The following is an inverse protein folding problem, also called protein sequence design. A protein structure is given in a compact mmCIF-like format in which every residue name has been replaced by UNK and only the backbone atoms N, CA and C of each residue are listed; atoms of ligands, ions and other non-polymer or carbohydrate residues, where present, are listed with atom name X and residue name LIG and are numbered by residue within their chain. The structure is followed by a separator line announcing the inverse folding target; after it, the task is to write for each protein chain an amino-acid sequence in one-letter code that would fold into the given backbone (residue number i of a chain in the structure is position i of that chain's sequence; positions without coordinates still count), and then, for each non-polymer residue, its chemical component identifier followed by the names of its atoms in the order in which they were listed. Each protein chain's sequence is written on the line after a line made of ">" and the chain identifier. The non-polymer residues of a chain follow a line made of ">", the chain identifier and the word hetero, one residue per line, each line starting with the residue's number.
data_IF_823983182437
#
_entry.id   IF_823983182437
#
_cell.length_a   1.000
_cell.length_b   1.000
_cell.length_c   1.000
_cell.angle_alpha   90.00
_cell.angle_beta   90.00
_cell.angle_gamma   90.00
#
_symmetry.space_group_name_H-M   'P 1'
#
loop_
_entity.id
_entity.type
_entity.pdbx_description
1 polymer ?
#
# COMPACT_ATOMS: atom_id res chain seq x y z
N UNK A 1 -1.71 22.51 21.54
CA UNK A 1 -3.51 21.71 21.17
C UNK A 1 -3.62 21.37 20.26
N UNK A 2 -3.05 22.01 19.07
CA UNK A 2 -3.30 21.75 17.74
C UNK A 2 -2.66 20.18 17.34
N UNK A 3 -1.44 20.28 17.38
CA UNK A 3 -0.90 18.81 17.06
C UNK A 3 -1.61 17.25 17.77
N UNK A 4 -1.77 17.79 18.74
CA UNK A 4 -2.53 16.55 19.17
C UNK A 4 -4.08 16.11 18.74
N UNK A 5 -4.48 17.09 18.72
CA UNK A 5 -6.17 17.22 17.74
C UNK A 5 -5.99 16.57 16.28
N UNK A 6 -4.55 17.00 15.70
CA UNK A 6 -4.26 16.44 14.58
C UNK A 6 -4.14 15.07 14.13
N UNK A 7 -3.22 14.87 14.83
CA UNK A 7 -2.73 13.49 15.47
C UNK A 7 -4.08 12.41 15.58
N UNK A 8 -4.65 12.87 16.57
CA UNK A 8 -6.44 12.15 16.54
C UNK A 8 -7.24 11.90 15.19
N UNK A 9 -7.33 12.79 14.33
CA UNK A 9 -7.88 13.43 12.99
C UNK A 9 -6.75 12.50 12.50
N UNK A 10 -5.92 12.16 12.21
CA UNK A 10 -4.89 11.20 11.30
C UNK A 10 -5.49 9.87 11.25
N UNK A 11 -5.23 9.62 13.02
CA UNK A 11 -5.51 8.18 13.33
C UNK A 11 -7.07 7.62 13.14
N UNK A 12 -8.10 9.01 13.66
CA UNK A 12 -9.36 8.31 12.92
C UNK A 12 -9.84 8.19 11.79
N UNK A 13 -8.89 9.05 10.57
CA UNK A 13 -9.00 8.97 8.66
C UNK A 13 -8.38 7.68 8.70
N UNK A 14 -7.37 7.09 9.24
CA UNK A 14 -6.46 6.01 8.87
C UNK A 14 -7.70 4.49 9.19
N UNK A 15 -8.49 4.57 10.20
CA UNK A 15 -9.43 3.77 10.53
C UNK A 15 -10.52 3.61 9.85
N UNK A 16 -10.88 4.85 9.17
CA UNK A 16 -12.32 4.72 8.66
C UNK A 16 -11.66 4.11 7.47
N UNK A 17 -10.65 4.42 6.29
CA UNK A 17 -10.02 4.07 5.37
C UNK A 17 -9.78 2.64 5.13
N UNK A 18 -9.14 2.08 6.61
CA UNK A 18 -9.36 0.66 6.81
C UNK A 18 -10.52 -0.56 6.91
N UNK A 19 -11.34 0.65 7.37
CA UNK A 19 -13.26 0.08 7.55
C UNK A 19 -13.28 -0.35 5.93
N UNK A 20 -13.45 0.95 5.13
CA UNK A 20 -13.89 1.13 3.79
C UNK A 20 -12.96 0.04 3.14
N UNK A 21 -11.77 -0.34 3.22
CA UNK A 21 -11.27 -1.58 2.40
C UNK A 21 -11.65 -3.11 3.15
N UNK A 22 -12.36 -3.08 4.22
CA UNK A 22 -13.05 -4.54 4.56
C UNK A 22 -14.08 -5.08 4.35
N UNK A 23 -14.12 -6.32 3.80
CA UNK A 23 -15.49 -6.72 2.91
C UNK A 23 -16.79 -6.09 3.81
N UNK A 24 -17.93 -5.44 3.40
CA UNK A 24 -19.25 -5.97 4.04
C UNK A 24 -19.63 -6.97 4.62
N UNK A 25 -19.90 -7.24 5.62
CA UNK A 25 -20.93 -8.56 6.23
C UNK A 25 -21.56 -8.92 5.50
N UNK A 26 -22.06 -8.59 4.67
CA UNK A 26 -22.85 -9.63 3.71
C UNK A 26 -22.94 -9.99 2.83
N UNK A 27 -20.84 -10.01 2.64
CA UNK A 27 -20.10 -11.16 1.18
C UNK A 27 -19.35 -11.77 2.24
N UNK A 28 -20.01 -12.70 3.05
CA UNK A 28 -19.91 -14.29 3.94
C UNK A 28 -19.66 -15.30 2.52
N UNK A 29 -19.33 -14.78 0.98
CA UNK A 29 -18.87 -16.20 0.75
C UNK A 29 -17.42 -16.01 1.14
N UNK A 30 -17.37 -17.74 1.14
CA UNK A 30 -15.76 -17.87 1.40
C UNK A 30 -14.84 -17.20 0.72
N UNK A 31 -13.91 -16.65 1.17
CA UNK A 31 -12.66 -16.05 0.49
C UNK A 31 -12.22 -16.55 -0.37
N UNK A 32 -12.55 -16.60 -1.35
CA UNK A 32 -11.47 -16.53 -2.69
C UNK A 32 -10.64 -15.24 -2.64
N UNK A 33 -9.59 -15.13 -1.99
CA UNK A 33 -8.37 -14.43 -1.85
C UNK A 33 -8.37 -14.02 -3.58
N UNK A 34 -8.01 -12.91 -4.00
CA UNK A 34 -7.48 -12.68 -5.51
C UNK A 34 -5.96 -12.80 -5.16
N UNK A 35 -5.70 -14.42 -5.72
CA UNK A 35 -4.42 -14.81 -5.89
C UNK A 35 -3.97 -14.77 -7.11
N UNK A 36 -3.31 -13.98 -7.83
CA UNK A 36 -2.55 -13.92 -8.57
C UNK A 36 -1.24 -14.58 -8.81
N UNK A 37 -1.12 -15.75 -9.01
CA UNK A 37 0.03 -17.21 -8.53
C UNK A 37 1.72 -16.29 -9.12
N UNK A 38 2.01 -15.90 -8.50
CA UNK A 38 3.78 -15.50 -8.98
C UNK A 38 4.16 -16.54 -9.52
N UNK A 39 4.45 -15.99 -11.05
CA UNK A 39 5.22 -17.14 -11.65
C UNK A 39 6.54 -16.80 -11.89
N UNK A 40 7.42 -17.14 -11.86
CA UNK A 40 8.73 -17.17 -12.23
C UNK A 40 9.76 -16.26 -11.17
N UNK A 41 11.20 -15.79 -11.45
CA UNK A 41 11.95 -15.13 -10.91
C UNK A 41 11.64 -13.85 -9.73
N UNK A 42 11.14 -13.07 -10.44
CA UNK A 42 10.08 -12.11 -10.11
C UNK A 42 9.17 -11.44 -10.60
N UNK A 43 8.48 -10.62 -10.20
CA UNK A 43 7.20 -9.69 -10.32
C UNK A 43 7.17 -8.29 -10.37
N UNK A 44 7.01 -7.30 -11.68
CA UNK A 44 7.18 -5.95 -11.73
C UNK A 44 5.65 -5.63 -11.68
N UNK A 45 5.17 -4.61 -10.83
CA UNK A 45 3.44 -4.21 -11.15
C UNK A 45 3.97 -2.87 -12.10
N UNK A 46 3.08 -2.86 -13.02
CA UNK A 46 3.12 -1.82 -14.34
C UNK A 46 1.63 -0.31 -13.79
N UNK A 47 1.95 0.70 -13.04
CA UNK A 47 0.73 1.73 -12.36
C UNK A 47 1.10 3.02 -13.82
N UNK A 48 -0.03 3.20 -14.41
CA UNK A 48 0.15 4.57 -15.05
C UNK A 48 -1.17 5.46 -15.21
N UNK A 49 -1.64 6.35 -15.71
CA UNK A 49 -3.22 6.82 -16.58
C UNK A 49 -3.25 6.12 -17.54
N UNK A 50 -4.50 6.17 -17.98
CA UNK A 50 -4.72 5.82 -19.49
C UNK A 50 -3.65 6.75 -20.31
N UNK A 51 -3.52 5.74 -21.60
CA UNK A 51 -2.67 6.71 -22.40
C UNK A 51 -1.71 7.44 -22.52
N UNK A 52 -0.68 6.80 -21.02
CA UNK A 52 0.69 6.89 -21.24
C UNK A 52 1.53 5.96 -21.81
N UNK A 53 1.09 4.94 -22.36
CA UNK A 53 2.11 4.21 -23.22
C UNK A 53 2.73 2.86 -22.59
N UNK A 54 1.82 2.49 -21.43
CA UNK A 54 1.28 1.17 -20.43
C UNK A 54 1.50 0.14 -21.44
N UNK A 55 0.83 -0.06 -22.44
CA UNK A 55 0.25 -1.47 -23.33
C UNK A 55 1.62 -1.31 -24.27
N UNK A 56 2.18 0.19 -25.08
CA UNK A 56 3.05 -0.14 -26.09
C UNK A 56 4.34 -0.44 -24.93
N UNK A 57 4.91 -0.02 -23.94
CA UNK A 57 5.94 -0.45 -22.80
C UNK A 57 5.85 -2.12 -23.05
N UNK A 58 4.66 -2.37 -22.72
CA UNK A 58 4.60 -3.95 -21.95
C UNK A 58 4.54 -4.47 -23.46
N UNK A 59 4.19 -3.92 -24.55
CA UNK A 59 4.38 -5.08 -25.81
C UNK A 59 5.66 -4.78 -26.52
N UNK A 60 6.98 -3.59 -25.90
CA UNK A 60 8.45 -4.01 -26.26
C UNK A 60 9.02 -4.40 -25.59
N UNK A 61 8.68 -4.76 -24.22
CA UNK A 61 9.80 -5.58 -22.89
C UNK A 61 9.09 -6.91 -23.22
N UNK A 62 8.32 -7.43 -23.25
CA UNK A 62 7.62 -8.46 -23.47
C UNK A 62 7.91 -9.71 -24.94
N UNK A 63 8.44 -10.47 -24.47
CA UNK A 63 9.00 -11.65 -25.56
C UNK A 63 7.91 -12.35 -25.84
N UNK A 64 6.53 -12.42 -25.15
CA UNK A 64 5.70 -13.23 -25.47
C UNK A 64 3.92 -12.19 -25.25
N UNK A 65 3.29 -12.12 -26.20
CA UNK A 65 2.30 -11.84 -26.05
C UNK A 65 1.14 -12.99 -25.04
N UNK A 66 1.04 -13.14 -23.99
CA UNK A 66 0.53 -13.48 -23.00
C UNK A 66 -0.89 -13.06 -23.81
N UNK A 67 -1.47 -14.15 -23.78
CA UNK A 67 -3.09 -14.09 -23.63
C UNK A 67 -3.24 -13.29 -22.48
N UNK A 68 -4.41 -12.68 -22.23
CA UNK A 68 -5.19 -12.14 -21.36
C UNK A 68 -6.05 -13.04 -20.71
N UNK A 69 -5.27 -13.20 -18.92
CA UNK A 69 -5.75 -14.03 -18.52
C UNK A 69 -6.92 -13.41 -18.05
N UNK A 70 -8.44 -13.60 -18.24
CA UNK A 70 -9.09 -13.29 -17.86
C UNK A 70 -9.58 -14.00 -16.69
N UNK A 71 -9.44 -13.19 -15.50
CA UNK A 71 -9.56 -13.73 -13.89
C UNK A 71 -11.38 -13.83 -13.86
N UNK A 72 -12.20 -15.06 -14.24
CA UNK A 72 -13.69 -14.39 -14.06
C UNK A 72 -14.21 -14.19 -12.64
N UNK A 73 -13.58 -13.52 -11.65
CA UNK A 73 -14.59 -13.18 -10.72
C UNK A 73 -13.78 -11.80 -10.00
N UNK A 74 -12.90 -10.95 -10.97
CA UNK A 74 -13.05 -9.62 -11.38
C UNK A 74 -12.91 -8.67 -11.88
N UNK A 75 -13.63 -7.33 -12.56
CA UNK A 75 -13.51 -6.25 -13.45
C UNK A 75 -11.91 -5.84 -13.55
N UNK A 76 -11.22 -6.36 -12.93
CA UNK A 76 -9.76 -6.13 -12.98
C UNK A 76 -9.15 -7.13 -13.95
N UNK A 77 -8.87 -6.67 -15.27
CA UNK A 77 -8.08 -7.38 -16.45
C UNK A 77 -6.68 -7.11 -15.95
N UNK A 78 -5.81 -8.21 -15.61
CA UNK A 78 -4.50 -7.71 -15.54
C UNK A 78 -3.63 -8.47 -16.82
N UNK A 79 -2.93 -7.71 -17.50
CA UNK A 79 -2.31 -8.66 -18.73
C UNK A 79 -0.94 -8.84 -18.17
N UNK A 80 -0.66 -9.66 -17.97
CA UNK A 80 0.76 -10.38 -18.10
C UNK A 80 1.56 -10.46 -19.09
N UNK A 81 3.08 -10.04 -19.14
CA UNK A 81 3.84 -10.45 -19.95
C UNK A 81 5.38 -10.34 -19.52
N UNK A 82 6.06 -11.41 -19.54
CA UNK A 82 7.18 -11.76 -18.98
C UNK A 82 8.20 -11.35 -20.14
N UNK A 83 9.25 -10.54 -18.98
CA UNK A 83 11.01 -10.46 -19.66
C UNK A 83 11.87 -10.99 -19.28
N UNK A 84 12.35 -11.62 -20.23
CA UNK A 84 13.53 -12.32 -19.94
C UNK A 84 14.94 -11.97 -20.56
N UNK A 85 15.75 -11.40 -18.84
CA UNK A 85 17.09 -10.73 -18.76
C UNK A 85 18.04 -11.64 -18.16
N UNK A 86 19.21 -12.07 -18.52
CA UNK A 86 20.18 -12.77 -17.76
C UNK A 86 19.77 -14.04 -17.41
N UNK A 87 18.77 -15.02 -17.96
CA UNK A 87 18.12 -16.28 -17.64
C UNK A 87 17.03 -15.72 -16.48
N UNK A 88 17.14 -14.50 -16.37
CA UNK A 88 15.40 -14.42 -14.99
C UNK A 88 14.76 -14.02 -15.94
N UNK A 89 13.53 -14.32 -15.27
CA UNK A 89 11.98 -14.96 -16.20
C UNK A 89 11.54 -13.61 -14.76
N UNK A 90 11.04 -12.37 -15.32
CA UNK A 90 10.36 -11.38 -14.82
C UNK A 90 8.67 -11.26 -15.26
N UNK A 91 8.20 -10.98 -14.59
CA UNK A 91 6.57 -11.13 -14.68
C UNK A 91 6.00 -9.87 -14.32
N UNK A 92 5.76 -9.03 -15.88
CA UNK A 92 5.46 -7.88 -15.63
C UNK A 92 3.60 -7.65 -16.10
N UNK A 93 2.79 -6.98 -14.82
CA UNK A 93 1.90 -7.12 -14.72
C UNK A 93 1.38 -5.75 -14.88
N UNK A 94 0.57 -5.52 -16.16
CA UNK A 94 -0.11 -3.85 -15.91
C UNK A 94 -1.77 -4.13 -15.64
N UNK A 95 -1.94 -3.09 -14.66
CA UNK A 95 -2.71 -3.13 -13.85
C UNK A 95 -4.02 -1.95 -14.05
N UNK A 96 -5.03 -2.35 -15.79
CA UNK A 96 -5.28 -0.93 -15.80
C UNK A 96 -6.82 -0.61 -15.34
N UNK A 97 -6.96 0.68 -15.06
CA UNK A 97 -8.14 0.76 -13.90
C UNK A 97 -7.96 0.77 -12.35
N UNK A 98 -7.25 0.48 -12.08
CA UNK A 98 -6.35 0.55 -10.84
C UNK A 98 -6.76 2.31 -10.48
N UNK A 99 -6.20 3.11 -11.09
CA UNK A 99 -6.49 4.36 -10.54
C UNK A 99 -7.73 5.42 -10.53
N UNK A 100 -8.51 4.87 -11.91
CA UNK A 100 -10.41 5.06 -11.82
C UNK A 100 -10.74 4.91 -10.68
N UNK A 101 -10.54 3.84 -9.96
CA UNK A 101 -11.84 3.45 -8.81
C UNK A 101 -11.14 2.94 -7.49
N UNK A 102 -9.96 3.66 -7.25
CA UNK A 102 -9.49 3.66 -6.19
C UNK A 102 -9.99 4.96 -5.10
N UNK A 103 -9.98 5.93 -6.04
CA UNK A 103 -11.24 7.54 -5.37
C UNK A 103 -12.69 6.99 -5.07
N UNK A 104 -13.23 5.43 -5.89
CA UNK A 104 -14.02 5.39 -5.89
C UNK A 104 -14.84 4.30 -4.56
N UNK A 105 -13.86 4.23 -4.00
CA UNK A 105 -14.21 3.27 -2.29
C UNK A 105 -15.02 1.76 -2.84
N UNK A 106 -14.82 1.50 -3.77
CA UNK A 106 -15.58 0.08 -4.19
C UNK A 106 -14.80 -1.27 -4.30
N UNK A 107 -14.22 -1.53 -3.55
CA UNK A 107 -13.98 -3.36 -3.36
C UNK A 107 -12.27 -3.10 -4.29
N UNK A 108 -11.72 -2.23 -4.85
CA UNK A 108 -10.87 -2.31 -6.02
C UNK A 108 -9.41 -1.96 -5.25
N UNK A 109 -9.35 -1.69 -4.05
CA UNK A 109 -8.14 -1.17 -2.88
C UNK A 109 -7.21 -2.39 -2.52
N UNK A 110 -8.48 -3.33 -2.08
CA UNK A 110 -7.89 -4.99 -1.89
C UNK A 110 -6.92 -5.36 -2.92
N UNK A 111 -7.32 -5.27 -4.41
CA UNK A 111 -7.10 -6.17 -5.19
C UNK A 111 -5.78 -5.34 -5.55
N UNK A 112 -5.64 -4.28 -5.64
CA UNK A 112 -4.38 -3.30 -5.44
C UNK A 112 -3.22 -3.98 -4.50
N UNK A 113 -3.73 -3.79 -3.44
CA UNK A 113 -2.78 -4.39 -2.30
C UNK A 113 -2.56 -5.96 -2.08
N UNK A 114 -3.60 -6.69 -2.37
CA UNK A 114 -2.70 -8.22 -3.57
C UNK A 114 -1.87 -8.14 -4.01
N UNK A 115 -1.99 -7.47 -5.54
CA UNK A 115 -1.10 -7.80 -6.01
C UNK A 115 0.04 -6.63 -5.78
N UNK A 116 0.49 -5.62 -5.26
CA UNK A 116 1.21 -5.07 -4.34
C UNK A 116 2.42 -5.81 -3.69
N UNK A 117 1.85 -6.48 -2.54
CA UNK A 117 1.93 -7.93 -1.93
C UNK A 117 2.99 -8.75 -2.43
N UNK A 118 2.67 -9.16 -3.76
CA UNK A 118 2.55 -10.27 -4.51
C UNK A 118 4.05 -9.74 -5.42
N UNK A 119 4.37 -8.38 -5.79
CA UNK A 119 5.09 -8.11 -6.45
C UNK A 119 6.41 -7.49 -5.62
N UNK A 120 7.33 -7.51 -6.10
CA UNK A 120 8.97 -7.02 -6.08
C UNK A 120 8.95 -5.64 -6.38
N UNK A 121 8.58 -5.33 -7.45
CA UNK A 121 8.85 -3.74 -7.53
C UNK A 121 7.61 -3.33 -8.66
N UNK A 122 7.63 -1.81 -7.99
CA UNK A 122 6.44 -0.74 -9.13
C UNK A 122 7.12 -0.14 -9.77
N UNK A 123 6.13 -0.17 -11.47
CA UNK A 123 6.88 0.65 -12.61
C UNK A 123 5.76 1.85 -12.61
N UNK A 124 5.81 3.05 -12.53
CA UNK A 124 4.77 4.15 -12.04
C UNK A 124 5.23 4.58 -13.86
N UNK A 125 4.70 4.87 -14.30
CA UNK A 125 4.47 5.02 -16.08
C UNK A 125 3.96 6.47 -15.77
N UNK A 126 4.51 7.46 -16.21
CA UNK A 126 4.45 9.04 -16.05
C UNK A 126 4.48 10.13 -17.44
N UNK A 127 3.43 11.07 -17.48
CA UNK A 127 3.09 11.77 -19.04
C UNK A 127 4.14 12.56 -18.75
N UNK A 128 5.26 12.94 -19.36
CA UNK A 128 6.51 14.08 -18.91
C UNK A 128 5.81 15.36 -19.39
N UNK A 129 4.70 15.77 -20.06
CA UNK A 129 4.01 16.79 -20.67
C UNK A 129 3.14 17.65 -19.35
N UNK A 130 2.95 16.25 -18.10
CA UNK A 130 1.88 16.37 -16.77
C UNK A 130 2.50 16.87 -15.91
N UNK A 131 3.57 17.11 -15.80
CA UNK A 131 4.65 17.41 -14.45
C UNK A 131 4.45 16.31 -13.51
N UNK A 132 4.70 16.89 -12.19
CA UNK A 132 4.48 16.30 -11.52
C UNK A 132 2.49 15.71 -10.34
N UNK A 133 2.07 16.97 -11.58
CA UNK A 133 0.28 16.51 -10.93
C UNK A 133 0.22 15.18 -11.05
N UNK A 134 0.19 13.90 -11.92
CA UNK A 134 0.42 12.99 -12.08
C UNK A 134 1.00 11.81 -10.81
N UNK A 135 2.33 12.23 -10.73
CA UNK A 135 2.61 11.35 -9.91
C UNK A 135 2.33 11.56 -8.17
N UNK A 136 2.07 12.46 -8.14
CA UNK A 136 1.41 13.40 -6.66
C UNK A 136 -0.14 12.71 -6.47
N UNK A 137 -0.73 12.35 -7.13
CA UNK A 137 -1.93 11.89 -7.45
C UNK A 137 -2.06 10.39 -7.66
N UNK A 138 -1.26 9.62 -8.23
CA UNK A 138 -0.82 8.05 -8.19
C UNK A 138 -0.70 7.89 -6.59
N UNK A 139 0.70 8.28 -6.42
CA UNK A 139 1.26 8.40 -4.85
C UNK A 139 -0.22 8.55 -4.14
N UNK A 140 -0.67 9.55 -3.99
CA UNK A 140 -1.77 9.68 -2.58
C UNK A 140 -2.85 8.48 -3.11
N UNK A 141 -3.22 8.05 -4.28
CA UNK A 141 -4.05 6.81 -4.04
C UNK A 141 -3.69 5.61 -3.60
N UNK A 142 -2.43 5.09 -4.03
CA UNK A 142 -1.51 4.21 -3.04
C UNK A 142 -1.30 4.54 -2.10
N UNK A 143 -1.33 5.27 -1.17
CA UNK A 143 -0.73 5.48 -0.04
C UNK A 143 -2.12 5.37 1.00
N UNK A 144 -3.24 5.84 0.03
CA UNK A 144 -4.70 5.76 0.71
C UNK A 144 -5.64 4.35 1.05
N UNK A 145 -4.75 3.58 -0.15
CA UNK A 145 -5.01 1.78 0.22
C UNK A 145 -3.84 1.41 0.95
N UNK A 146 -2.89 1.89 1.71
CA UNK A 146 -2.02 1.04 2.24
C UNK A 146 -0.57 0.99 1.92
N UNK A 147 -0.17 1.46 0.69
CA UNK A 147 1.11 1.09 -0.07
C UNK A 147 1.89 2.53 -0.03
N UNK A 148 3.25 2.21 0.57
CA UNK A 148 4.39 3.16 0.78
C UNK A 148 5.45 2.79 -0.40
N UNK A 149 5.41 3.72 -0.98
CA UNK A 149 6.27 4.07 -2.21
C UNK A 149 7.95 4.47 -1.75
N UNK A 150 9.13 3.69 -1.96
CA UNK A 150 10.53 3.65 -1.87
C UNK A 150 10.29 4.72 -0.64
N UNK A 151 9.40 3.73 0.83
CA UNK A 151 10.25 3.98 1.94
C UNK A 151 10.36 2.78 3.16
N UNK A 152 11.22 2.61 3.77
CA UNK A 152 11.26 1.84 4.77
C UNK A 152 9.87 1.69 5.62
N UNK A 153 10.39 0.56 5.98
CA UNK A 153 9.20 0.65 7.36
C UNK A 153 9.46 0.69 8.47
N UNK A 154 8.66 1.88 9.77
CA UNK A 154 9.19 2.51 10.60
C UNK A 154 9.74 1.44 11.76
N UNK A 155 10.99 1.82 12.21
CA UNK A 155 11.55 0.96 13.42
C UNK A 155 11.47 1.28 14.66
N UNK A 156 9.50 0.92 15.19
CA UNK A 156 9.24 0.88 16.31
C UNK A 156 8.54 -0.41 15.99
N UNK A 157 9.20 -0.77 17.69
CA UNK A 157 8.19 -2.12 18.09
C UNK A 157 6.87 -1.79 18.88
N UNK A 158 5.97 -2.34 18.58
CA UNK A 158 4.99 -2.20 18.96
C UNK A 158 4.07 -3.57 19.07
N UNK A 159 3.98 -3.89 20.39
CA UNK A 159 2.53 -5.24 20.99
C UNK A 159 1.92 -4.99 21.73
N UNK A 160 0.52 -5.70 21.32
CA UNK A 160 -0.54 -5.07 22.53
C UNK A 160 -0.28 -6.17 23.79
N UNK A 161 -0.74 -5.54 24.83
CA UNK A 161 -0.15 -6.66 26.16
C UNK A 161 -1.98 -7.04 26.63
N UNK A 162 -2.15 -7.72 27.40
CA UNK A 162 -3.34 -8.35 28.22
C UNK A 162 -3.72 -7.40 29.42
N UNK A 163 -2.69 -6.46 29.82
CA UNK A 163 -2.76 -5.65 31.20
C UNK A 163 -1.65 -4.69 31.19
N UNK A 164 -1.80 -4.49 32.16
CA UNK A 164 -0.32 -3.42 32.62
C UNK A 164 -0.52 -1.96 32.37
N UNK A 165 -1.00 -1.57 31.27
CA UNK A 165 -1.05 0.06 30.98
C UNK A 165 -0.24 0.01 29.65
N UNK A 166 0.19 1.42 28.93
CA UNK A 166 1.04 1.64 27.82
C UNK A 166 2.49 2.05 28.64
N UNK A 167 3.36 0.94 27.92
CA UNK A 167 5.00 0.81 28.11
C UNK A 167 5.45 1.71 27.18
N UNK A 168 5.64 3.39 27.19
CA UNK A 168 6.65 3.64 25.90
C UNK A 168 7.88 4.13 26.22
N UNK A 169 8.94 3.51 25.60
CA UNK A 169 10.25 3.96 25.35
C UNK A 169 10.82 4.51 23.82
N UNK A 170 12.07 4.88 23.74
CA UNK A 170 12.35 5.97 23.11
C UNK A 170 13.90 5.33 23.18
N UNK A 171 14.64 5.03 21.65
CA UNK A 171 16.24 4.83 22.15
C UNK A 171 16.88 6.46 21.34
N UNK A 172 15.80 6.98 21.03
CA UNK A 172 16.66 8.54 19.89
C UNK A 172 15.32 9.72 20.75
N UNK A 173 16.38 10.84 20.37
CA UNK A 173 15.10 11.91 20.60
C UNK A 173 13.80 12.47 19.73
N UNK A 174 12.67 11.96 20.09
CA UNK A 174 11.19 12.53 19.12
C UNK A 174 11.06 13.69 18.87
N UNK A 175 10.99 14.70 17.47
CA UNK A 175 11.05 15.90 17.60
C UNK A 175 9.41 15.65 16.40
N UNK A 176 8.69 14.39 16.28
CA UNK A 176 7.38 14.85 15.44
C UNK A 176 6.62 13.67 16.36
N UNK A 177 6.91 13.04 17.26
CA UNK A 177 5.96 12.15 18.13
C UNK A 177 6.40 12.23 19.64
N UNK A 178 5.12 11.89 20.37
CA UNK A 178 5.57 11.95 21.95
C UNK A 178 4.66 11.15 22.75
N UNK A 179 5.03 10.83 23.85
CA UNK A 179 4.45 9.86 24.52
C UNK A 179 3.03 9.97 25.01
N UNK A 180 2.43 11.28 25.07
CA UNK A 180 1.28 11.54 25.18
C UNK A 180 0.45 11.71 23.72
N UNK A 181 1.10 11.76 22.89
CA UNK A 181 0.23 11.40 21.30
C UNK A 181 0.16 10.28 21.06
N UNK A 182 1.29 9.16 21.26
CA UNK A 182 0.88 7.94 21.25
C UNK A 182 0.29 7.00 22.20
N UNK A 183 -0.24 7.87 23.32
CA UNK A 183 -1.18 7.15 23.83
C UNK A 183 -2.41 7.81 23.72
N UNK A 184 -2.73 9.17 23.03
CA UNK A 184 -4.12 9.57 22.39
C UNK A 184 -4.55 8.70 21.05
N UNK A 185 -3.43 8.35 20.18
CA UNK A 185 -4.04 7.35 19.31
C UNK A 185 -4.16 5.81 19.41
N UNK A 186 -3.16 5.46 20.38
CA UNK A 186 -3.61 3.58 21.01
C UNK A 186 -5.01 4.06 21.51
N UNK A 187 -5.44 5.16 22.25
CA UNK A 187 -6.63 5.01 22.91
C UNK A 187 -7.83 4.94 21.99
N UNK A 188 -7.60 5.58 20.65
CA UNK A 188 -7.99 6.35 19.72
C UNK A 188 -8.61 4.78 19.07
N UNK A 189 -7.46 4.08 18.93
CA UNK A 189 -8.00 2.22 18.70
C UNK A 189 -8.17 1.42 19.74
N UNK A 190 -8.97 2.25 20.74
CA UNK A 190 -9.19 1.49 21.70
C UNK A 190 -7.80 0.37 22.11
N UNK A 191 -7.15 0.58 22.36
CA UNK A 191 -5.54 -0.44 22.94
C UNK A 191 -5.31 0.61 23.71
N UNK A 192 -5.22 -0.06 25.29
CA UNK A 192 -5.40 0.68 26.25
C UNK A 192 -4.07 -0.02 27.16
N UNK A 193 -3.68 -1.37 26.98
CA UNK A 193 -2.28 -2.30 27.17
C UNK A 193 -1.49 -2.45 26.08
N UNK A 194 -0.20 -1.88 25.60
CA UNK A 194 1.20 -2.54 24.60
C UNK A 194 2.27 -1.81 25.06
N UNK A 195 3.28 -2.30 24.43
CA UNK A 195 4.54 -1.88 24.84
C UNK A 195 4.72 -1.43 23.53
N UNK A 196 5.71 -0.10 23.58
CA UNK A 196 5.77 0.85 22.42
C UNK A 196 7.59 1.32 22.60
N UNK A 197 8.15 1.18 21.58
CA UNK A 197 9.57 1.23 21.84
C UNK A 197 9.72 1.99 20.33
N UNK A 198 10.05 3.16 20.00
CA UNK A 198 10.90 4.10 18.95
C UNK A 198 12.36 4.26 19.34
N UNK A 199 12.91 3.01 18.01
CA UNK A 199 14.05 2.73 17.74
C UNK A 199 15.07 4.41 17.02
N UNK A 200 13.87 4.90 15.81
CA UNK A 200 14.25 5.97 14.78
C UNK A 200 13.03 7.45 15.36
N UNK A 201 13.18 8.85 14.76
CA UNK A 201 12.12 9.34 15.02
C UNK A 201 11.28 9.55 14.20
N UNK A 202 10.24 9.32 14.34
CA UNK A 202 8.96 8.89 13.78
C UNK A 202 8.22 9.63 13.62
N UNK A 203 7.26 9.88 12.37
CA UNK A 203 5.51 11.15 12.59
C UNK A 203 4.79 10.12 13.76
N UNK A 204 3.55 11.12 13.73
CA UNK A 204 2.36 9.99 13.94
C UNK A 204 1.72 9.45 13.03
N UNK A 205 2.06 9.78 11.19
CA UNK A 205 1.89 8.97 10.12
C UNK A 205 2.65 7.31 10.53
N UNK A 206 3.27 7.74 10.70
CA UNK A 206 4.66 6.62 10.65
C UNK A 206 3.98 5.17 12.25
N UNK A 207 3.32 6.10 12.97
CA UNK A 207 3.17 5.15 14.13
C UNK A 207 2.24 4.50 13.73
N UNK A 208 1.05 5.20 13.20
CA UNK A 208 0.08 4.91 12.77
C UNK A 208 -0.25 3.62 11.84
N UNK A 209 0.46 3.94 10.77
CA UNK A 209 0.72 2.65 10.10
C UNK A 209 1.57 1.63 10.48
N UNK A 210 2.44 1.81 11.85
CA UNK A 210 3.04 0.21 12.72
C UNK A 210 1.43 -0.36 13.38
N UNK A 211 0.85 0.30 13.87
CA UNK A 211 -0.60 -0.17 14.70
C UNK A 211 -1.74 -0.83 13.43
N UNK A 212 -1.79 -0.17 12.59
CA UNK A 212 -2.53 -0.62 11.85
C UNK A 212 -2.41 -1.89 10.88
N UNK A 213 -0.81 -2.34 10.47
CA UNK A 213 -0.10 -3.31 10.30
C UNK A 213 -0.17 -4.00 8.89
N UNK A 214 -1.44 -2.86 7.88
CA UNK A 214 -1.87 -3.41 6.93
C UNK A 214 -0.95 -2.55 5.28
N UNK A 215 0.49 -2.40 5.90
CA UNK A 215 0.92 -1.54 4.82
C UNK A 215 2.04 -2.54 4.26
N UNK A 216 2.63 -1.99 2.60
CA UNK A 216 2.93 -2.73 2.41
C UNK A 216 3.93 -1.36 1.64
N UNK A 217 5.19 -1.63 1.81
CA UNK A 217 6.66 -1.08 1.26
C UNK A 217 7.41 -1.39 0.27
N UNK A 218 7.51 -0.73 -1.14
CA UNK A 218 7.28 -0.91 -2.05
C UNK A 218 8.69 -0.55 -3.11
N UNK A 219 9.59 -0.68 -3.42
CA UNK A 219 10.50 -0.13 -4.83
C UNK A 219 9.47 0.37 -5.61
N UNK A 220 9.56 1.72 -6.23
CA UNK A 220 8.78 2.16 -7.14
C UNK A 220 10.08 2.97 -8.09
N UNK A 221 9.87 2.75 -9.43
CA UNK A 221 10.79 3.47 -9.87
C UNK A 221 9.95 4.23 -11.11
N UNK A 222 10.02 5.49 -11.68
CA UNK A 222 9.15 6.28 -11.80
C UNK A 222 9.73 6.46 -13.68
N UNK A 223 8.95 6.00 -14.82
CA UNK A 223 9.61 6.15 -16.28
C UNK A 223 7.79 6.99 -16.63
#
# INVERSE_FOLDING_TARGET
>A
ATEYHLGLLKAKLAKYRAQLLEPSKSAAGKGEGFDVMKSGDARVALIGFPSVGKSTFLSLMTSTASEAASYEFTTLTCIPGVIEYKGANIQLLDLPGIIEGAAQGKGRGRQVIAVARTSDVVIMMLDATKGEVQRALLEKELETVGIRLNKNKPNIYFKPKKGGGISFNSTVTLTQCSEKLVQLILHEYKIFNAEVLFREDCSADEFIDVIVGNRVYMPCLYV
#
